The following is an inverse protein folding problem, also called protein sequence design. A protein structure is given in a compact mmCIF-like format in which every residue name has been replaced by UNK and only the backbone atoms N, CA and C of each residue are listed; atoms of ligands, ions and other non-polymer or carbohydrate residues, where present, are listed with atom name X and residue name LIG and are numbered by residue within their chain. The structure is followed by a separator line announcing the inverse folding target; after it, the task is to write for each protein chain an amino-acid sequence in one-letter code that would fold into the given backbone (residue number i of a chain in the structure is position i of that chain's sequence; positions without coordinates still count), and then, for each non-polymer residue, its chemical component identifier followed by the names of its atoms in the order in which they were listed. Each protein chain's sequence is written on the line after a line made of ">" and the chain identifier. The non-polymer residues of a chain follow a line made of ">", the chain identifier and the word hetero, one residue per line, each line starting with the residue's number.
data_IF_915595407178
#
_entry.id   IF_915595407178
#
_cell.length_a   1.000
_cell.length_b   1.000
_cell.length_c   1.000
_cell.angle_alpha   90.00
_cell.angle_beta   90.00
_cell.angle_gamma   90.00
#
_symmetry.space_group_name_H-M   'P 1'
#
loop_
_entity.id
_entity.type
_entity.pdbx_description
1 polymer ?
#
# COMPACT_ATOMS: atom_id res chain seq x y z
N UNK A 1 41.29 -14.20 -18.27
CA UNK A 1 40.11 -14.26 -18.94
C UNK A 1 39.01 -14.08 -17.78
N UNK A 2 39.21 -12.77 -17.20
CA UNK A 2 37.88 -12.20 -16.27
C UNK A 2 37.21 -10.75 -16.96
N UNK A 3 36.34 -11.20 -17.04
CA UNK A 3 35.24 -9.23 -17.20
C UNK A 3 34.11 -10.17 -16.80
N UNK A 4 33.14 -9.38 -16.17
CA UNK A 4 32.87 -8.81 -15.16
C UNK A 4 30.94 -8.51 -15.50
N UNK A 5 30.43 -8.52 -14.37
CA UNK A 5 29.34 -8.18 -14.43
C UNK A 5 28.10 -7.59 -15.08
N UNK A 6 27.06 -8.58 -15.42
CA UNK A 6 25.31 -8.15 -15.01
C UNK A 6 24.99 -7.54 -13.74
N UNK A 7 24.47 -6.60 -13.47
CA UNK A 7 23.47 -5.69 -14.51
C UNK A 7 22.15 -6.17 -13.95
N UNK A 8 21.73 -5.54 -12.31
CA UNK A 8 20.57 -5.63 -11.85
C UNK A 8 20.30 -4.19 -11.07
N UNK A 9 20.32 -3.34 -12.33
CA UNK A 9 19.33 -1.97 -12.43
C UNK A 9 18.02 -2.11 -12.15
N UNK A 10 17.87 -1.99 -10.85
CA UNK A 10 16.19 -2.02 -10.21
C UNK A 10 15.45 -0.65 -10.89
N UNK A 11 14.73 -0.19 -11.86
CA UNK A 11 14.62 1.35 -11.54
C UNK A 11 12.89 1.18 -10.04
N UNK A 12 12.64 1.71 -9.50
CA UNK A 12 12.43 1.63 -8.65
C UNK A 12 11.93 2.48 -7.50
N UNK A 13 11.95 4.03 -7.51
CA UNK A 13 10.79 4.54 -6.52
C UNK A 13 11.60 6.75 -7.05
N UNK A 14 10.50 7.06 -7.90
CA UNK A 14 11.03 8.74 -8.06
C UNK A 14 11.30 9.49 -6.56
N UNK A 15 12.68 10.23 -7.06
CA UNK A 15 11.93 11.54 -6.37
C UNK A 15 10.81 12.20 -6.68
N UNK A 16 9.99 12.62 -6.14
CA UNK A 16 8.78 13.34 -6.56
C UNK A 16 8.67 14.70 -5.46
N UNK A 17 9.31 15.29 -5.83
CA UNK A 17 8.22 16.42 -5.21
C UNK A 17 8.15 16.83 -3.75
N UNK A 18 8.79 17.88 -3.20
CA UNK A 18 8.64 18.09 -2.49
C UNK A 18 7.22 19.75 -2.57
N UNK A 19 6.31 19.28 -2.52
CA UNK A 19 4.90 19.74 -2.95
C UNK A 19 4.62 19.83 -1.50
N UNK A 20 3.96 20.97 -0.96
CA UNK A 20 3.02 21.33 0.52
C UNK A 20 1.77 20.46 0.06
N UNK A 21 2.16 19.25 -0.32
CA UNK A 21 0.26 18.45 -0.35
C UNK A 21 -0.53 17.89 0.74
N UNK A 22 -1.25 18.78 0.98
CA UNK A 22 -2.13 18.68 1.92
C UNK A 22 -2.83 17.53 1.72
N UNK A 23 -2.78 16.51 0.59
CA UNK A 23 -2.95 15.37 0.41
C UNK A 23 -1.60 14.24 0.78
N UNK A 24 -1.79 13.36 0.78
CA UNK A 24 -0.90 11.90 1.32
C UNK A 24 -1.16 11.04 0.04
N UNK A 25 0.42 10.74 -0.57
CA UNK A 25 0.38 9.96 -1.40
C UNK A 25 0.60 8.80 -1.25
N UNK A 26 -0.33 7.55 -1.12
CA UNK A 26 -0.64 6.40 -1.14
C UNK A 26 -0.21 5.23 -2.01
N UNK A 27 0.04 4.43 -1.76
CA UNK A 27 1.10 3.23 -2.69
C UNK A 27 0.38 2.26 -2.06
N UNK A 28 -0.60 1.52 -2.99
CA UNK A 28 -1.47 0.06 -2.28
C UNK A 28 -0.65 -1.26 -3.48
N UNK A 29 -0.28 -2.32 -2.73
CA UNK A 29 0.09 -3.27 -3.14
C UNK A 29 -1.04 -4.40 -3.16
N UNK A 30 -2.04 -4.51 -4.28
CA UNK A 30 -2.74 -5.59 -3.96
C UNK A 30 -2.27 -7.11 -4.38
N UNK A 31 -2.44 -7.91 -3.66
CA UNK A 31 -1.78 -9.53 -3.66
C UNK A 31 -3.42 -10.50 -3.65
N UNK A 32 -3.51 -11.12 -4.66
CA UNK A 32 -4.33 -11.90 -4.54
C UNK A 32 -4.55 -13.55 -5.32
N UNK A 33 -4.06 -14.13 -4.28
CA UNK A 33 -3.51 -15.81 -4.52
C UNK A 33 -2.56 -15.90 -5.63
N UNK A 34 -2.33 -16.86 -6.41
CA UNK A 34 -1.60 -16.35 -7.42
C UNK A 34 -1.36 -15.25 -8.43
N UNK A 35 -2.34 -14.61 -8.68
CA UNK A 35 -2.56 -13.47 -9.65
C UNK A 35 -1.14 -12.23 -9.01
N UNK A 36 -0.54 -12.05 -10.29
CA UNK A 36 0.55 -11.01 -9.92
C UNK A 36 0.11 -9.65 -9.28
N UNK A 37 0.67 -9.10 -8.11
CA UNK A 37 0.35 -8.47 -7.56
C UNK A 37 0.20 -6.87 -8.45
N UNK A 38 -1.13 -6.15 -7.73
CA UNK A 38 -1.36 -4.72 -8.93
C UNK A 38 -0.90 -3.86 -7.74
N UNK A 39 -0.12 -2.56 -8.80
CA UNK A 39 0.06 -1.35 -7.79
C UNK A 39 -0.51 -0.28 -8.52
N UNK A 40 -1.21 0.26 -7.29
CA UNK A 40 -1.99 1.45 -7.46
C UNK A 40 -1.50 2.96 -6.93
N UNK A 41 -1.43 3.78 -7.41
CA UNK A 41 -1.35 4.93 -6.19
C UNK A 41 -2.19 5.76 -6.23
N UNK A 42 -2.59 6.98 -5.14
CA UNK A 42 -3.71 7.69 -5.15
C UNK A 42 -3.54 8.60 -4.14
N UNK A 43 -3.60 10.17 -4.25
CA UNK A 43 -3.33 10.96 -3.54
C UNK A 43 -4.89 11.06 -2.33
N UNK A 44 -4.85 11.01 -0.96
CA UNK A 44 -5.62 10.73 0.15
C UNK A 44 -5.65 12.29 0.75
N UNK A 45 -6.63 12.79 0.69
CA UNK A 45 -6.36 14.02 2.14
C UNK A 45 -6.82 13.18 3.49
N UNK A 46 -6.17 13.29 4.07
CA UNK A 46 -5.87 12.60 5.66
C UNK A 46 -6.88 13.40 6.29
N UNK A 47 -7.42 14.30 6.45
CA UNK A 47 -8.86 15.28 6.39
C UNK A 47 -9.84 14.35 6.72
N UNK A 48 -10.16 13.72 5.01
CA UNK A 48 -11.27 13.28 4.74
C UNK A 48 -11.60 11.93 4.73
N UNK A 49 -10.23 11.38 4.84
CA UNK A 49 -10.13 9.91 4.19
C UNK A 49 -10.02 8.89 5.48
N UNK A 50 -10.83 8.27 5.91
CA UNK A 50 -10.95 7.35 6.92
C UNK A 50 -11.10 5.90 6.72
N UNK A 51 -10.57 4.77 7.08
CA UNK A 51 -10.11 3.62 6.59
C UNK A 51 -11.30 3.14 5.99
N UNK A 52 -12.74 3.07 6.49
CA UNK A 52 -14.11 2.59 5.53
C UNK A 52 -13.66 3.58 4.07
N UNK A 53 -13.58 4.94 3.91
CA UNK A 53 -13.75 5.44 2.60
C UNK A 53 -12.74 4.82 1.75
N UNK A 54 -11.46 4.47 2.80
CA UNK A 54 -10.04 4.45 1.58
C UNK A 54 -10.19 2.20 1.49
N UNK A 55 -11.25 2.29 2.07
CA UNK A 55 -11.16 0.55 1.78
C UNK A 55 -12.34 0.57 0.76
N UNK A 56 -13.65 1.72 0.68
CA UNK A 56 -14.38 1.75 -0.22
C UNK A 56 -13.49 1.73 -1.55
N UNK A 57 -12.69 3.16 -2.00
CA UNK A 57 -12.02 3.60 -3.00
C UNK A 57 -11.22 2.54 -3.19
N UNK A 58 -10.44 1.59 -2.51
CA UNK A 58 -9.55 0.59 -2.85
C UNK A 58 -10.66 -0.36 -3.63
N UNK A 59 -11.35 -1.09 -2.86
CA UNK A 59 -12.39 -2.07 -3.51
C UNK A 59 -13.27 -1.75 -4.86
N UNK A 60 -13.75 -0.32 -5.13
CA UNK A 60 -14.21 -0.15 -6.26
C UNK A 60 -12.69 0.21 -7.21
N UNK A 61 -11.61 0.71 -6.82
CA UNK A 61 -10.61 0.91 -7.66
C UNK A 61 -9.70 -0.11 -8.25
N UNK A 62 -9.83 -1.26 -6.92
CA UNK A 62 -9.28 -3.12 -7.75
C UNK A 62 -10.47 -3.98 -7.39
N UNK A 63 -11.40 -3.47 -8.20
CA UNK A 63 -12.74 -4.33 -8.72
C UNK A 63 -13.31 -5.23 -7.44
N UNK A 64 -12.90 -5.40 -5.99
CA UNK A 64 -13.23 -6.27 -5.38
C UNK A 64 -14.01 -5.91 -4.16
N UNK A 65 -15.24 -5.16 -5.44
CA UNK A 65 -16.75 -5.09 -4.77
C UNK A 65 -17.76 -6.43 -4.40
N UNK A 66 -17.18 -7.04 -3.69
CA UNK A 66 -17.98 -8.15 -3.21
C UNK A 66 -17.22 -9.17 -2.71
N UNK A 67 -15.84 -8.91 -2.65
CA UNK A 67 -14.85 -9.80 -1.45
C UNK A 67 -14.75 -9.37 -0.24
N UNK A 68 -15.28 -9.68 0.26
CA UNK A 68 -15.27 -9.59 2.19
C UNK A 68 -14.63 -9.89 2.93
N UNK A 69 -12.97 -10.49 2.55
CA UNK A 69 -12.24 -11.01 3.34
C UNK A 69 -10.80 -10.60 2.46
N UNK A 70 -10.82 -9.13 2.39
CA UNK A 70 -9.12 -8.47 2.06
C UNK A 70 -8.99 -8.01 2.99
N UNK A 71 -7.24 -8.15 3.68
CA UNK A 71 -6.95 -7.86 4.93
C UNK A 71 -5.95 -5.95 4.04
N UNK A 72 -6.35 -5.01 5.09
CA UNK A 72 -4.95 -4.00 4.95
C UNK A 72 -4.13 -3.85 5.66
N UNK A 73 -3.20 -3.49 4.99
CA UNK A 73 -1.83 -3.36 6.04
C UNK A 73 -1.14 -2.36 5.42
N UNK A 74 -0.14 -1.00 6.80
CA UNK A 74 0.82 -0.18 6.44
C UNK A 74 2.41 -0.83 6.66
N UNK A 75 2.97 -0.68 5.88
CA UNK A 75 4.34 -0.12 5.99
C UNK A 75 4.78 1.10 6.82
N UNK A 76 4.69 0.53 8.25
CA UNK A 76 5.45 1.67 9.24
C UNK A 76 6.95 2.09 8.86
N UNK A 77 7.29 2.54 9.09
CA UNK A 77 8.79 3.06 9.14
C UNK A 77 9.51 2.87 10.59
N UNK A 78 9.84 1.86 10.82
CA UNK A 78 10.36 2.25 12.47
C UNK A 78 11.67 3.51 12.80
N UNK A 79 12.41 3.50 14.03
CA UNK A 79 13.59 4.10 14.00
C UNK A 79 14.81 3.74 13.55
N UNK A 80 14.68 2.44 13.36
CA UNK A 80 15.69 1.67 12.74
C UNK A 80 15.62 1.65 11.35
N UNK A 81 14.41 2.68 10.73
CA UNK A 81 14.56 2.22 9.31
C UNK A 81 13.93 0.82 8.66
N UNK A 82 13.73 -0.11 9.34
CA UNK A 82 13.12 -1.27 9.01
C UNK A 82 11.47 -0.76 9.08
N UNK A 83 10.96 -1.82 7.74
CA UNK A 83 9.98 -1.50 7.18
C UNK A 83 8.74 -2.86 7.57
N UNK A 84 7.64 -2.22 8.90
CA UNK A 84 7.20 -3.25 9.34
C UNK A 84 5.79 -3.10 9.36
N UNK A 85 5.10 -3.93 8.49
CA UNK A 85 3.66 -4.19 8.09
C UNK A 85 2.72 -4.10 9.46
N UNK A 86 2.16 -2.91 9.52
CA UNK A 86 0.93 -3.38 10.26
C UNK A 86 -0.48 -3.21 10.08
N UNK A 87 -1.30 -4.00 10.24
CA UNK A 87 -2.36 -4.23 9.65
C UNK A 87 -3.31 -2.80 10.44
N UNK A 88 -3.99 -2.24 9.50
CA UNK A 88 -5.07 -0.93 9.79
C UNK A 88 -6.61 -1.78 9.91
N UNK A 89 -6.90 -1.60 11.35
CA UNK A 89 -7.77 -2.04 11.98
C UNK A 89 -8.73 -1.43 12.45
N UNK A 90 -8.50 -0.19 12.43
CA UNK A 90 -9.41 1.50 12.89
C UNK A 90 -8.88 2.69 12.20
N UNK A 91 -9.73 3.61 11.91
CA UNK A 91 -8.99 5.02 11.66
C UNK A 91 -7.84 5.60 12.84
N UNK A 92 -8.11 5.21 13.84
CA UNK A 92 -7.13 5.46 14.92
C UNK A 92 -5.19 4.89 13.94
N UNK A 93 -5.62 3.98 13.31
CA UNK A 93 -4.38 2.80 12.71
C UNK A 93 -4.01 3.87 11.16
N UNK A 94 -5.05 4.41 10.92
CA UNK A 94 -4.81 4.74 9.78
C UNK A 94 -4.27 6.59 9.71
N UNK A 95 -4.87 7.19 11.04
CA UNK A 95 -4.28 8.17 11.25
C UNK A 95 -2.70 8.23 11.64
N UNK A 96 -2.36 7.03 12.56
CA UNK A 96 -0.89 6.93 12.81
C UNK A 96 0.01 6.69 11.14
N UNK A 97 -0.90 5.43 10.49
CA UNK A 97 -0.07 5.45 9.30
C UNK A 97 0.25 6.64 8.47
N UNK A 98 -0.61 7.76 8.25
CA UNK A 98 0.04 8.82 7.44
C UNK A 98 0.81 9.37 8.30
N UNK A 99 1.04 9.55 9.74
CA UNK A 99 1.78 10.45 10.69
C UNK A 99 3.07 9.55 10.37
N UNK A 100 2.97 8.26 10.04
CA UNK A 100 4.43 7.54 9.62
C UNK A 100 5.28 7.75 8.64
N UNK A 101 4.24 7.64 7.42
CA UNK A 101 4.36 7.19 5.90
C UNK A 101 4.95 8.23 5.72
N UNK A 102 5.52 9.73 5.93
CA UNK A 102 5.45 10.88 5.06
C UNK A 102 6.84 10.54 4.32
N UNK A 103 7.08 10.53 3.03
CA UNK A 103 5.78 11.61 2.25
C UNK A 103 4.95 10.43 1.27
N UNK A 104 5.21 9.20 1.58
CA UNK A 104 4.24 7.98 0.82
C UNK A 104 4.24 6.99 1.90
N UNK A 105 2.85 6.73 2.27
CA UNK A 105 1.81 5.89 2.83
C UNK A 105 1.83 4.55 1.61
N UNK A 106 3.03 3.86 1.97
CA UNK A 106 2.66 2.21 1.68
C UNK A 106 1.87 1.44 2.13
N UNK A 107 0.73 0.74 1.28
CA UNK A 107 -0.30 0.25 2.04
C UNK A 107 0.27 -1.24 1.06
N UNK A 108 -0.44 -2.50 1.92
CA UNK A 108 -0.46 -3.69 1.45
C UNK A 108 -2.06 -3.77 1.73
N UNK A 109 -2.78 -4.77 0.79
CA UNK A 109 -3.93 -5.24 0.11
C UNK A 109 -3.97 -6.85 -0.07
N UNK A 110 -4.38 -7.30 0.69
CA UNK A 110 -4.24 -8.98 0.62
C UNK A 110 -5.70 -9.35 0.64
N UNK A 111 -6.36 -10.18 -0.79
CA UNK A 111 -7.18 -10.54 -0.73
C UNK A 111 -7.54 -12.36 -0.38
N UNK A 112 -7.71 -12.57 0.32
CA UNK A 112 -7.90 -14.30 0.73
C UNK A 112 -9.17 -14.20 -0.36
N UNK A 113 -8.90 -15.09 -1.05
CA UNK A 113 -9.82 -16.27 -1.64
C UNK A 113 -10.32 -17.08 -1.33
N UNK A 114 -11.54 -17.66 -1.14
CA UNK A 114 -12.26 -18.91 -0.06
C UNK A 114 -11.12 -19.93 -1.00
N UNK A 115 -10.74 -20.72 -0.69
CA UNK A 115 -10.42 -21.90 -1.51
C UNK A 115 -11.79 -22.25 -2.40
N UNK A 116 -11.53 -22.32 -3.75
CA UNK A 116 -12.96 -23.36 -4.02
C UNK A 116 -12.98 -24.37 -3.70
N UNK A 117 -14.06 -24.96 -3.38
CA UNK A 117 -14.43 -26.04 -3.11
C UNK A 117 -14.35 -26.53 -3.99
N UNK A 118 -13.44 -27.73 -4.39
CA UNK A 118 -13.71 -28.83 -5.02
C UNK A 118 -14.60 -29.87 -4.30
#
# INVERSE_FOLDING_TARGET
>A
MAAAAGGGVSPGGGAALEEESEVVRVRVKKSEGQQPPEFRSFAVDPQITSLDVLQHILARAFDLQGKKSFSLSFAARDGQGQDTFVPLLSDSDLVTAFTWARPILRLRLDVRNPPESE
#
